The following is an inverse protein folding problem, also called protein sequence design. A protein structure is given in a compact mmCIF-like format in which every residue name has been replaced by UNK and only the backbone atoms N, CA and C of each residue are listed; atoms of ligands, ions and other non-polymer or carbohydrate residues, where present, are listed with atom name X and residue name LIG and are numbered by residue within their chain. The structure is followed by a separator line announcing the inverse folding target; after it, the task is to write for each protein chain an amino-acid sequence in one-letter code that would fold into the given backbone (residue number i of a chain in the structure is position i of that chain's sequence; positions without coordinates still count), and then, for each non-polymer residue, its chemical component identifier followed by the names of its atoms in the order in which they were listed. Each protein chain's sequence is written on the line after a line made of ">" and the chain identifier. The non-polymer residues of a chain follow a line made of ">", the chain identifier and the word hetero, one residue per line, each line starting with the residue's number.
data_IF_404885729685
#
_entry.id   IF_404885729685
#
_cell.length_a   1.000
_cell.length_b   1.000
_cell.length_c   1.000
_cell.angle_alpha   90.00
_cell.angle_beta   90.00
_cell.angle_gamma   90.00
#
_symmetry.space_group_name_H-M   'P 1'
#
loop_
_entity.id
_entity.type
_entity.pdbx_description
1 polymer ?
#
# COMPACT_ATOMS: atom_id res chain seq x y z
N UNK A 1 12.16 -2.31 -16.36
CA UNK A 1 13.59 -2.45 -15.21
C UNK A 1 12.31 -2.19 -13.92
N UNK A 2 11.49 -1.48 -13.96
CA UNK A 2 10.55 -1.12 -12.54
C UNK A 2 10.05 -2.39 -11.47
N UNK A 3 9.33 -3.46 -12.42
CA UNK A 3 9.28 -4.77 -11.86
C UNK A 3 10.08 -5.76 -10.71
N UNK A 4 11.50 -5.97 -11.89
CA UNK A 4 12.21 -6.52 -11.41
C UNK A 4 12.99 -6.31 -10.14
N UNK A 5 13.23 -4.43 -10.34
CA UNK A 5 13.66 -3.80 -9.00
C UNK A 5 12.59 -4.18 -7.81
N UNK A 6 10.87 -4.09 -7.86
CA UNK A 6 10.57 -3.99 -7.06
C UNK A 6 10.36 -5.64 -6.50
N UNK A 7 10.57 -6.51 -7.56
CA UNK A 7 11.08 -7.84 -6.81
C UNK A 7 11.94 -8.13 -6.27
N UNK A 8 13.46 -7.59 -6.38
CA UNK A 8 14.59 -7.52 -6.16
C UNK A 8 14.19 -7.01 -4.53
N UNK A 9 13.79 -5.91 -3.90
CA UNK A 9 13.70 -5.29 -3.16
C UNK A 9 12.56 -5.93 -2.49
N UNK A 10 11.83 -6.61 -2.77
CA UNK A 10 10.67 -6.95 -1.82
C UNK A 10 11.55 -8.21 -1.55
N UNK A 11 12.25 -9.33 -1.93
CA UNK A 11 13.25 -10.50 -1.60
C UNK A 11 13.65 -10.17 -0.86
N UNK A 12 14.77 -8.88 -0.60
CA UNK A 12 15.91 -8.41 0.22
C UNK A 12 14.94 -8.25 1.61
N UNK A 13 14.61 -7.55 1.34
CA UNK A 13 13.22 -7.00 2.71
C UNK A 13 12.84 -7.93 3.11
N UNK A 14 12.18 -9.16 2.98
CA UNK A 14 11.19 -10.00 2.84
C UNK A 14 12.31 -11.40 3.48
N UNK A 15 13.67 -11.51 3.11
CA UNK A 15 14.79 -12.19 3.65
C UNK A 15 15.31 -12.18 5.16
N UNK A 16 15.49 -10.54 5.13
CA UNK A 16 15.92 -9.85 5.95
C UNK A 16 14.83 -10.18 7.83
N UNK A 17 13.62 -9.79 6.83
CA UNK A 17 12.66 -9.68 8.28
C UNK A 17 12.40 -11.32 8.92
N UNK A 18 12.31 -12.24 8.05
CA UNK A 18 12.30 -13.86 8.06
C UNK A 18 13.63 -14.07 8.85
N UNK A 19 14.85 -13.53 8.86
CA UNK A 19 15.66 -14.04 9.64
C UNK A 19 16.37 -13.35 10.86
N UNK A 20 15.28 -12.10 11.04
CA UNK A 20 15.05 -11.45 12.32
C UNK A 20 13.91 -12.31 12.85
N UNK A 21 12.82 -12.65 12.68
CA UNK A 21 11.46 -13.55 13.27
C UNK A 21 12.41 -14.58 14.19
N UNK A 22 13.32 -15.52 12.78
CA UNK A 22 14.06 -17.06 13.75
C UNK A 22 14.89 -16.59 14.48
N UNK A 23 15.81 -15.49 14.91
CA UNK A 23 16.32 -14.93 15.99
C UNK A 23 15.59 -14.54 16.73
N UNK A 24 14.32 -14.05 16.78
CA UNK A 24 13.42 -13.43 17.83
C UNK A 24 13.00 -14.84 18.44
N UNK A 25 12.72 -15.92 17.50
CA UNK A 25 11.53 -16.98 18.18
C UNK A 25 12.95 -18.02 18.79
N UNK A 26 13.96 -17.93 18.30
CA UNK A 26 15.02 -18.93 19.19
C UNK A 26 15.07 -18.43 20.72
N UNK A 27 14.80 -16.23 20.86
CA UNK A 27 15.70 -15.98 22.38
C UNK A 27 14.27 -16.09 23.04
N UNK A 28 13.10 -16.37 22.64
CA UNK A 28 11.71 -15.87 23.87
C UNK A 28 11.15 -17.25 23.87
N UNK A 29 11.52 -17.64 25.02
CA UNK A 29 11.62 -19.19 25.69
C UNK A 29 9.83 -18.76 26.06
N UNK A 30 8.69 -19.78 26.43
CA UNK A 30 7.66 -19.75 26.34
C UNK A 30 6.60 -19.09 27.46
N UNK A 31 7.06 -18.31 28.42
CA UNK A 31 6.89 -18.35 29.50
C UNK A 31 6.31 -16.48 29.55
N UNK A 32 5.97 -15.59 28.91
CA UNK A 32 6.28 -14.16 29.00
C UNK A 32 5.50 -13.87 28.04
N UNK A 33 4.54 -14.44 26.54
CA UNK A 33 3.94 -14.13 25.41
C UNK A 33 2.57 -13.62 25.75
N UNK A 34 1.85 -13.65 27.13
CA UNK A 34 0.30 -13.95 26.95
C UNK A 34 -0.06 -12.09 26.75
N UNK A 35 0.65 -11.00 27.24
CA UNK A 35 -0.19 -9.64 27.02
C UNK A 35 1.12 -8.71 26.27
N UNK A 36 2.04 -8.78 26.42
CA UNK A 36 3.30 -8.16 25.63
C UNK A 36 2.91 -8.59 23.90
N UNK A 37 2.37 -9.52 23.77
CA UNK A 37 2.70 -9.52 21.87
C UNK A 37 1.26 -9.12 20.87
N UNK A 38 -0.03 -8.97 21.93
CA UNK A 38 -1.14 -8.74 21.66
C UNK A 38 -0.63 -7.28 21.62
N UNK A 39 -0.25 -6.66 22.03
CA UNK A 39 0.41 -5.06 22.26
C UNK A 39 1.47 -4.50 21.15
N UNK A 40 2.28 -5.19 21.27
CA UNK A 40 3.31 -5.43 19.87
C UNK A 40 2.67 -5.46 18.67
N UNK A 41 1.77 -6.54 18.55
CA UNK A 41 1.14 -6.47 17.17
C UNK A 41 0.23 -5.12 17.19
N UNK A 42 -0.86 -4.62 18.26
CA UNK A 42 -1.19 -3.67 17.81
C UNK A 42 -0.63 -2.70 17.56
N UNK A 43 0.66 -2.07 18.64
CA UNK A 43 1.69 -1.43 18.27
C UNK A 43 2.23 -1.01 16.84
N UNK A 44 2.41 -2.45 16.31
CA UNK A 44 2.87 -2.36 15.49
C UNK A 44 1.58 -2.22 13.97
N UNK A 45 0.22 -2.98 13.89
CA UNK A 45 -0.54 -2.49 13.26
C UNK A 45 -0.87 -0.68 13.06
N UNK A 46 -0.67 0.07 14.67
CA UNK A 46 -0.65 1.33 14.50
C UNK A 46 0.49 2.10 13.71
N UNK A 47 1.49 1.46 13.21
CA UNK A 47 2.83 1.90 12.82
C UNK A 47 2.78 1.84 11.54
N UNK A 48 2.06 0.44 11.31
CA UNK A 48 2.07 0.06 9.61
C UNK A 48 0.97 1.24 8.84
N UNK A 49 -0.29 1.17 9.71
CA UNK A 49 -1.71 2.08 9.48
C UNK A 49 -0.37 3.52 9.46
N UNK A 50 -0.05 4.18 9.89
CA UNK A 50 0.26 5.51 10.01
C UNK A 50 1.66 5.77 8.84
N UNK A 51 2.34 4.42 8.58
CA UNK A 51 3.06 3.99 7.51
C UNK A 51 2.68 4.09 6.00
N UNK A 52 1.31 3.41 5.96
CA UNK A 52 0.33 3.22 4.47
C UNK A 52 0.01 4.47 4.74
N UNK A 53 -0.79 5.08 5.02
CA UNK A 53 -1.23 7.23 5.01
C UNK A 53 -0.03 7.73 4.27
N UNK A 54 1.27 7.59 5.31
CA UNK A 54 2.21 8.39 4.45
C UNK A 54 2.48 7.93 3.08
N UNK A 55 2.54 7.04 2.53
CA UNK A 55 2.86 6.55 1.53
C UNK A 55 2.02 6.49 0.86
N UNK A 56 0.67 6.43 1.01
CA UNK A 56 -0.43 6.99 -0.12
C UNK A 56 -0.55 8.53 0.26
N UNK A 57 -0.40 9.52 1.07
CA UNK A 57 -0.30 10.76 0.60
C UNK A 57 0.80 11.13 -0.28
N UNK A 58 2.28 10.79 -0.25
CA UNK A 58 3.53 11.04 -1.25
C UNK A 58 3.11 9.97 -2.67
N UNK A 59 2.64 8.82 -2.50
CA UNK A 59 1.97 8.52 -3.63
C UNK A 59 0.71 9.21 -4.31
N UNK A 60 -0.15 9.87 -4.16
CA UNK A 60 -0.97 11.24 -4.24
C UNK A 60 -0.73 12.02 -4.98
N UNK A 61 0.59 12.62 -4.40
CA UNK A 61 1.14 13.87 -4.54
C UNK A 61 2.29 13.52 -6.09
N UNK A 62 3.13 12.64 -5.76
CA UNK A 62 3.45 12.01 -6.93
C UNK A 62 2.86 11.47 -8.25
N UNK A 63 1.16 11.08 -8.30
CA UNK A 63 0.87 11.59 -9.34
C UNK A 63 0.10 12.13 -9.96
N UNK A 64 -0.12 13.92 -9.04
CA UNK A 64 -0.55 15.04 -9.41
C UNK A 64 0.46 15.02 -10.32
N UNK A 65 1.77 15.64 -10.03
CA UNK A 65 2.90 15.76 -10.94
C UNK A 65 3.08 15.23 -12.16
N UNK A 66 2.75 13.68 -12.05
CA UNK A 66 3.08 12.95 -13.08
C UNK A 66 2.02 13.15 -14.26
N UNK A 67 0.57 12.51 -13.74
CA UNK A 67 -0.58 13.35 -14.30
C UNK A 67 0.04 14.64 -15.40
N UNK A 68 -0.15 15.76 -14.39
CA UNK A 68 0.26 17.17 -15.18
C UNK A 68 1.49 17.64 -16.28
N UNK A 69 2.18 15.83 -16.23
CA UNK A 69 3.19 16.19 -16.96
C UNK A 69 2.66 15.32 -18.32
N UNK A 70 1.94 14.19 -18.03
CA UNK A 70 1.73 13.11 -19.13
C UNK A 70 0.45 14.31 -20.02
N UNK A 71 -0.30 14.86 -19.38
CA UNK A 71 -1.76 15.83 -20.15
C UNK A 71 -0.85 16.71 -20.89
N UNK A 72 -0.03 17.58 -20.38
CA UNK A 72 0.70 18.65 -20.82
C UNK A 72 1.59 18.02 -22.56
N UNK A 73 2.39 16.70 -22.28
CA UNK A 73 2.71 16.53 -23.10
C UNK A 73 1.63 15.48 -24.39
N UNK A 74 0.85 14.75 -23.55
CA UNK A 74 -0.14 13.92 -25.05
C UNK A 74 -1.21 14.99 -24.98
N UNK A 75 -2.26 15.91 -24.00
CA UNK A 75 -3.07 16.94 -24.85
C UNK A 75 -4.42 16.21 -24.04
N UNK A 76 -4.50 14.58 -23.77
CA UNK A 76 -5.57 13.99 -23.36
C UNK A 76 -5.40 13.71 -21.57
N UNK A 77 -6.67 13.92 -20.68
CA UNK A 77 -6.85 13.37 -19.76
C UNK A 77 -6.10 12.19 -18.72
N UNK A 78 -5.17 11.96 -17.95
CA UNK A 78 -4.98 10.65 -17.37
C UNK A 78 -5.73 10.22 -16.49
N UNK A 79 -7.08 9.21 -16.36
CA UNK A 79 -7.45 8.93 -14.82
C UNK A 79 -6.61 8.66 -13.94
N UNK A 80 -7.22 8.90 -12.44
CA UNK A 80 -5.93 8.67 -11.19
C UNK A 80 -6.42 7.02 -11.29
N UNK A 81 -5.37 6.87 -10.36
CA UNK A 81 -5.37 5.73 -9.64
C UNK A 81 -6.74 5.19 -8.93
N UNK A 82 -7.17 6.29 -7.98
CA UNK A 82 -8.73 6.11 -7.53
C UNK A 82 -9.94 5.92 -8.31
N UNK A 83 -9.69 6.70 -9.77
CA UNK A 83 -10.43 6.67 -10.60
C UNK A 83 -10.43 5.44 -11.27
N UNK A 84 -9.20 4.89 -11.28
CA UNK A 84 -9.12 3.09 -12.15
C UNK A 84 -9.36 2.48 -11.08
N UNK A 85 -9.61 2.55 -9.89
CA UNK A 85 -9.67 1.54 -8.66
C UNK A 85 -11.38 1.30 -8.32
N UNK A 86 -12.09 2.53 -9.03
CA UNK A 86 -14.07 3.20 -8.84
C UNK A 86 -14.34 2.03 -9.96
N UNK A 87 -14.86 1.10 -9.13
CA UNK A 87 -15.70 0.06 -10.02
C UNK A 87 -16.90 0.96 -10.57
N UNK A 88 -17.42 1.13 -11.86
CA UNK A 88 -18.13 1.86 -13.03
C UNK A 88 -19.35 1.65 -12.28
N UNK A 89 -19.62 2.89 -11.72
CA UNK A 89 -21.27 2.86 -11.22
C UNK A 89 -22.46 2.37 -12.20
N UNK A 90 -22.91 1.31 -11.55
CA UNK A 90 -23.87 0.74 -12.23
C UNK A 90 -25.10 1.98 -13.39
N UNK A 91 -24.41 2.08 -14.35
CA UNK A 91 -25.47 2.79 -14.92
C UNK A 91 -26.47 3.49 -14.60
N UNK A 92 -27.03 4.60 -14.74
CA UNK A 92 -28.51 5.15 -14.72
C UNK A 92 -29.22 5.02 -15.61
N UNK A 93 -29.73 3.93 -15.59
CA UNK A 93 -30.68 3.55 -17.00
C UNK A 93 -31.83 4.62 -17.02
N UNK A 94 -31.86 5.20 -18.29
CA UNK A 94 -32.68 5.90 -18.69
C UNK A 94 -34.10 5.72 -18.22
N UNK A 95 -34.47 6.87 -17.33
CA UNK A 95 -35.85 6.89 -16.94
C UNK A 95 -36.87 7.32 -17.94
N UNK A 96 -37.63 5.93 -18.90
CA UNK A 96 -38.30 5.55 -20.33
C UNK A 96 -39.62 6.78 -19.56
N UNK A 97 -39.83 8.17 -19.72
CA UNK A 97 -40.84 8.71 -19.11
C UNK A 97 -42.35 7.97 -19.59
N UNK A 98 -43.23 7.71 -19.10
CA UNK A 98 -44.51 8.14 -19.25
C UNK A 98 -45.17 9.32 -20.17
#
# INVERSE_FOLDING_TARGET
>A
MKRLFWLGVGAVAGSYLTRRATRAAHAVSPAGLGENLAEGLRELGAGLGAFGAEVRAGMDARERELTELVERRTGGHVPTYSEALAEPAPGRAPRAGH
#
